data_IF_760649309772
#
_entry.id   IF_760649309772
#
_cell.length_a   1.000
_cell.length_b   1.000
_cell.length_c   1.000
_cell.angle_alpha   90.00
_cell.angle_beta   90.00
_cell.angle_gamma   90.00
#
_symmetry.space_group_name_H-M   'P 1'
#
loop_
_entity.id
_entity.type
_entity.pdbx_description
1 polymer ?
#
# COMPACT_ATOMS: atom_id res chain seq x y z
N UNK A 1 -20.46 -8.61 -8.46
CA UNK A 1 -19.91 -8.15 -7.51
C UNK A 1 -19.56 -9.85 -6.96
N UNK A 2 -20.56 -10.65 -6.57
CA UNK A 2 -19.99 -12.04 -6.54
C UNK A 2 -18.14 -12.39 -6.40
N UNK A 3 -18.79 -12.90 -8.19
CA UNK A 3 -17.17 -13.06 -8.77
C UNK A 3 -16.24 -12.44 -8.29
N UNK A 4 -15.68 -11.07 -8.35
CA UNK A 4 -15.02 -10.35 -7.64
C UNK A 4 -14.65 -10.84 -6.01
N UNK A 5 -15.49 -10.95 -5.20
CA UNK A 5 -15.13 -11.18 -3.86
C UNK A 5 -14.61 -12.67 -3.67
N UNK A 6 -15.03 -13.42 -4.77
CA UNK A 6 -14.48 -14.63 -4.91
C UNK A 6 -13.51 -14.35 -4.79
N UNK A 7 -12.72 -13.97 -6.40
CA UNK A 7 -11.26 -13.70 -6.69
C UNK A 7 -10.68 -13.47 -5.77
N UNK A 8 -10.86 -12.44 -5.10
CA UNK A 8 -10.05 -11.49 -3.85
C UNK A 8 -10.25 -12.64 -2.79
N UNK A 9 -11.10 -13.46 -2.17
CA UNK A 9 -10.93 -14.42 -1.33
C UNK A 9 -9.90 -15.72 -1.86
N UNK A 10 -10.00 -15.92 -3.19
CA UNK A 10 -8.86 -16.79 -3.29
C UNK A 10 -7.16 -16.16 -3.64
N UNK A 11 -7.54 -14.99 -4.05
CA UNK A 11 -6.12 -14.26 -3.91
C UNK A 11 -5.53 -14.29 -2.42
N UNK A 12 -6.29 -13.72 -1.71
CA UNK A 12 -6.11 -13.63 -0.24
C UNK A 12 -5.61 -14.87 0.42
N UNK A 13 -6.25 -15.87 0.23
CA UNK A 13 -5.97 -17.55 0.21
C UNK A 13 -4.03 -17.83 -0.30
N UNK A 14 -4.34 -17.36 -1.46
CA UNK A 14 -3.10 -17.58 -2.36
C UNK A 14 -1.98 -16.94 -1.65
N UNK A 15 -2.10 -15.73 -0.91
CA UNK A 15 -1.11 -14.84 -0.40
C UNK A 15 -0.68 -15.34 1.46
N UNK A 16 -1.39 -16.64 2.00
CA UNK A 16 -1.26 -17.04 3.02
C UNK A 16 -2.17 -16.62 4.23
N UNK A 17 -3.04 -16.08 3.53
CA UNK A 17 -4.15 -15.52 4.64
C UNK A 17 -5.16 -16.68 4.86
N UNK A 18 -5.24 -16.48 6.27
CA UNK A 18 -6.59 -17.95 6.40
C UNK A 18 -7.82 -17.49 6.19
N UNK A 19 -8.20 -17.45 5.05
CA UNK A 19 -9.61 -16.92 4.65
C UNK A 19 -10.57 -18.19 4.89
N UNK A 20 -11.55 -18.40 5.43
CA UNK A 20 -12.35 -19.71 5.42
C UNK A 20 -13.42 -19.30 4.50
N UNK A 21 -14.10 -20.83 4.42
CA UNK A 21 -15.27 -20.60 3.60
C UNK A 21 -16.58 -19.77 4.22
N UNK A 22 -16.88 -20.18 5.43
CA UNK A 22 -17.57 -18.57 6.38
C UNK A 22 -16.85 -17.50 5.97
N UNK A 23 -16.10 -17.09 6.29
CA UNK A 23 -15.41 -15.79 5.97
C UNK A 23 -15.79 -14.87 4.70
N UNK A 24 -15.78 -15.82 3.95
CA UNK A 24 -16.71 -15.57 2.38
C UNK A 24 -18.04 -15.26 2.48
N UNK A 25 -18.79 -16.49 2.70
CA UNK A 25 -20.50 -15.92 2.71
C UNK A 25 -20.76 -14.60 3.57
N UNK A 26 -19.90 -14.15 4.56
CA UNK A 26 -20.16 -13.06 5.63
C UNK A 26 -19.80 -12.33 4.92
N UNK A 27 -18.65 -12.14 3.87
CA UNK A 27 -18.27 -11.14 2.98
C UNK A 27 -19.18 -10.56 1.91
N UNK A 28 -20.13 -11.79 1.19
CA UNK A 28 -21.15 -12.03 0.52
C UNK A 28 -22.47 -10.86 1.01
N UNK A 29 -22.06 -11.48 2.30
CA UNK A 29 -23.73 -10.86 3.30
C UNK A 29 -23.30 -9.16 3.68
N UNK A 30 -21.62 -9.30 4.04
CA UNK A 30 -21.59 -7.34 4.06
C UNK A 30 -21.71 -6.11 3.28
N UNK A 31 -21.40 -7.39 1.90
CA UNK A 31 -21.50 -6.58 0.38
C UNK A 31 -23.23 -5.73 0.28
N UNK A 32 -23.93 -6.57 0.63
CA UNK A 32 -25.51 -6.45 0.73
C UNK A 32 -25.61 -5.12 1.68
N UNK A 33 -24.96 -5.24 2.80
CA UNK A 33 -25.16 -4.54 3.72
C UNK A 33 -24.49 -2.90 3.86
N UNK A 34 -23.74 -2.45 3.05
CA UNK A 34 -22.84 -1.41 2.88
C UNK A 34 -23.57 -0.89 1.00
N UNK A 35 -23.56 0.18 1.00
CA UNK A 35 -23.20 0.93 0.16
C UNK A 35 -22.27 0.64 -1.44
N UNK A 36 -22.51 -0.08 -2.15
CA UNK A 36 -21.32 -0.44 -3.14
C UNK A 36 -20.18 0.23 -3.68
N UNK A 37 -21.09 1.68 -4.14
CA UNK A 37 -20.23 3.23 -4.33
C UNK A 37 -19.55 3.88 -3.22
N UNK A 38 -19.18 3.60 -2.32
CA UNK A 38 -19.29 3.87 -1.28
C UNK A 38 -18.10 2.66 -0.67
N UNK A 39 -16.42 2.98 -1.72
CA UNK A 39 -15.35 2.48 -1.45
C UNK A 39 -14.99 2.02 -0.74
N UNK A 40 -14.94 2.78 0.66
CA UNK A 40 -14.25 3.30 1.92
C UNK A 40 -15.50 1.90 2.81
N UNK A 41 -16.63 2.35 2.91
CA UNK A 41 -17.40 1.39 3.59
C UNK A 41 -17.26 -0.30 3.05
N UNK A 42 -17.24 -0.05 1.62
CA UNK A 42 -16.79 -1.54 1.04
C UNK A 42 -15.64 -2.17 1.63
N UNK A 43 -14.64 -1.72 1.48
CA UNK A 43 -13.25 -1.75 1.88
C UNK A 43 -13.32 -2.57 3.80
N UNK A 44 -13.59 -1.26 4.38
CA UNK A 44 -14.06 -1.90 5.76
C UNK A 44 -15.06 -3.21 6.15
N UNK A 45 -16.27 -3.19 5.41
CA UNK A 45 -17.09 -4.08 5.04
C UNK A 45 -16.51 -5.29 5.03
N UNK A 46 -15.20 -5.71 3.81
CA UNK A 46 -14.65 -6.83 3.40
C UNK A 46 -13.76 -7.26 4.41
N UNK A 47 -12.97 -6.07 4.64
CA UNK A 47 -11.51 -6.60 5.78
C UNK A 47 -12.69 -6.54 7.28
N UNK A 48 -13.30 -6.44 7.92
CA UNK A 48 -13.97 -6.95 8.93
C UNK A 48 -14.93 -8.44 9.09
N UNK A 49 -14.82 -9.11 7.57
CA UNK A 49 -15.36 -10.56 7.43
C UNK A 49 -13.74 -10.95 6.90
N UNK A 50 -13.14 -10.86 5.90
CA UNK A 50 -12.14 -11.61 5.44
C UNK A 50 -10.55 -11.30 6.71
N UNK A 51 -10.65 -10.36 7.24
CA UNK A 51 -9.04 -10.50 8.26
C UNK A 51 -9.81 -11.20 9.47
N UNK A 52 -8.59 -11.93 10.04
CA UNK A 52 -8.79 -12.46 11.44
C UNK A 52 -7.88 -11.85 12.52
N UNK A 53 -7.12 -10.84 12.02
CA UNK A 53 -5.67 -10.22 12.58
C UNK A 53 -5.68 -8.86 12.12
N UNK A 54 -5.27 -7.68 12.84
CA UNK A 54 -4.59 -6.55 12.40
C UNK A 54 -3.29 -6.24 11.39
N UNK A 55 -2.47 -7.55 11.94
CA UNK A 55 -1.65 -7.88 10.92
C UNK A 55 -1.57 -8.14 9.64
N UNK A 56 -2.75 -8.93 9.11
CA UNK A 56 -3.28 -9.25 7.89
C UNK A 56 -3.92 -8.14 6.70
N UNK A 57 -4.09 -7.17 7.40
CA UNK A 57 -4.76 -5.82 7.28
C UNK A 57 -4.19 -5.33 6.20
N UNK A 58 -2.78 -5.05 5.97
CA UNK A 58 -1.99 -4.55 5.09
C UNK A 58 -1.63 -5.16 3.49
N UNK A 59 -2.32 -6.70 3.81
CA UNK A 59 -1.95 -7.70 2.38
C UNK A 59 -3.07 -7.58 2.25
N UNK A 60 -4.59 -7.44 2.85
CA UNK A 60 -6.01 -7.65 2.60
C UNK A 60 -5.99 -5.95 1.75
N UNK A 61 -5.26 -5.28 2.16
CA UNK A 61 -5.55 -3.80 1.45
C UNK A 61 -5.26 -3.62 0.35
N UNK A 62 -4.24 -4.30 0.20
CA UNK A 62 -3.08 -4.30 -1.24
C UNK A 62 -3.96 -5.12 -2.14
N UNK A 63 -4.39 -5.96 -1.50
CA UNK A 63 -5.15 -6.99 -2.59
C UNK A 63 -6.85 -6.63 -3.19
N UNK A 64 -7.03 -6.15 -2.13
CA UNK A 64 -8.94 -4.96 -2.15
C UNK A 64 -8.92 -4.24 -3.44
N UNK A 65 -7.34 -3.13 -3.57
CA UNK A 65 -7.37 -2.31 -4.46
C UNK A 65 -7.22 -2.84 -5.56
N UNK A 66 -6.34 -3.99 -5.78
CA UNK A 66 -6.29 -4.59 -7.04
C UNK A 66 -7.49 -5.17 -7.66
N UNK A 67 -8.00 -5.93 -6.66
CA UNK A 67 -9.74 -6.63 -7.25
C UNK A 67 -10.54 -5.46 -7.04
N UNK A 68 -10.71 -4.57 -6.23
CA UNK A 68 -11.60 -3.26 -6.09
C UNK A 68 -10.50 -1.88 -6.79
N UNK A 69 -10.40 -1.66 -7.79
CA UNK A 69 -9.67 -0.36 -8.21
C UNK A 69 -10.44 0.54 -8.35
N UNK A 70 -10.30 2.03 -7.56
CA UNK A 70 -11.19 3.06 -7.47
C UNK A 70 -11.62 3.62 -9.23
N UNK A 71 -12.81 3.70 -8.97
CA UNK A 71 -13.17 3.80 -10.84
C UNK A 71 -13.50 5.37 -10.26
N UNK A 72 -12.32 5.94 -10.66
CA UNK A 72 -12.16 7.54 -11.47
C UNK A 72 -12.60 7.27 -12.49
N UNK A 73 -13.43 8.47 -13.38
CA UNK A 73 -13.67 8.46 -14.17
C UNK A 73 -12.42 8.52 -14.77
N UNK A 74 -11.76 8.18 -16.62
CA UNK A 74 -10.88 8.11 -17.24
C UNK A 74 -10.00 6.92 -17.17
N UNK A 75 -10.90 6.57 -18.24
CA UNK A 75 -9.91 5.56 -19.38
C UNK A 75 -9.12 6.52 -20.10
N UNK A 76 -7.64 5.47 -20.31
CA UNK A 76 -7.29 6.22 -21.25
C UNK A 76 -6.58 7.76 -21.61
N UNK A 77 -7.06 8.06 -20.49
CA UNK A 77 -7.04 9.77 -20.72
C UNK A 77 -5.05 9.84 -21.06
N UNK A 78 -4.96 10.75 -21.94
CA UNK A 78 -3.36 10.53 -22.80
C UNK A 78 -3.01 11.30 -21.28
N UNK A 79 -1.71 10.45 -20.84
CA UNK A 79 -0.87 11.36 -19.61
C UNK A 79 -0.75 12.53 -19.85
N UNK A 80 -0.78 13.66 -19.10
CA UNK A 80 -0.60 15.04 -19.61
C UNK A 80 0.40 15.31 -19.65
N UNK A 81 1.05 15.98 -20.87
CA UNK A 81 2.04 16.24 -21.45
C UNK A 81 3.24 16.67 -19.99
N UNK A 82 4.20 15.87 -20.01
CA UNK A 82 5.07 16.20 -19.35
C UNK A 82 5.39 17.66 -18.57
N UNK A 83 4.89 18.27 -17.56
CA UNK A 83 4.98 19.48 -17.03
C UNK A 83 6.79 19.37 -16.29
N UNK A 84 6.88 20.76 -15.95
CA UNK A 84 8.20 20.66 -15.61
C UNK A 84 7.89 20.15 -13.97
N UNK A 85 9.22 19.45 -13.74
CA UNK A 85 8.89 18.68 -12.14
C UNK A 85 9.14 19.84 -11.53
N UNK A 86 9.72 21.01 -11.73
CA UNK A 86 9.91 22.22 -10.49
C UNK A 86 7.60 22.67 -10.15
N UNK A 87 7.54 23.19 -11.29
CA UNK A 87 5.87 23.67 -11.58
C UNK A 87 5.37 22.75 -10.76
N UNK A 88 5.25 21.22 -11.28
CA UNK A 88 4.28 19.94 -10.65
C UNK A 88 4.48 20.14 -8.83
N UNK A 89 5.90 20.25 -8.14
CA UNK A 89 6.48 20.36 -6.94
C UNK A 89 5.85 21.28 -6.25
N UNK A 90 5.80 22.62 -6.85
CA UNK A 90 5.30 23.72 -6.28
C UNK A 90 3.50 23.66 -6.17
N UNK A 91 2.65 23.08 -6.99
CA UNK A 91 1.46 22.85 -6.49
C UNK A 91 0.99 21.71 -5.88
N UNK A 92 1.93 20.48 -5.87
CA UNK A 92 1.82 19.58 -4.98
C UNK A 92 2.24 20.11 -3.65
N UNK A 93 2.66 20.71 -3.41
CA UNK A 93 3.01 21.73 -2.19
C UNK A 93 1.68 22.18 -1.82
N UNK A 94 1.35 23.38 -2.86
CA UNK A 94 0.18 24.30 -2.61
C UNK A 94 -0.98 23.64 -2.31
N UNK A 95 -1.65 22.36 -2.79
CA UNK A 95 -2.60 21.63 -2.34
C UNK A 95 -2.31 20.36 -1.60
N UNK A 96 -0.99 20.19 -1.07
CA UNK A 96 -0.83 19.75 0.32
C UNK A 96 -1.18 20.47 1.78
N UNK A 97 -0.65 21.32 1.71
CA UNK A 97 -0.89 22.12 2.63
C UNK A 97 -2.42 22.91 2.58
N UNK A 98 -3.14 23.15 1.28
CA UNK A 98 -4.21 23.41 1.77
C UNK A 98 -5.31 22.32 2.15
N UNK A 99 -4.99 20.85 2.58
CA UNK A 99 -5.63 20.12 3.22
C UNK A 99 -6.86 19.07 2.36
N UNK A 100 -6.36 19.21 1.37
CA UNK A 100 -7.81 18.87 0.36
C UNK A 100 -7.16 17.62 0.03
N UNK A 101 -7.97 16.60 0.75
CA UNK A 101 -8.01 14.73 0.35
C UNK A 101 -8.33 14.69 -1.02
N UNK A 102 -9.13 15.70 -1.57
CA UNK A 102 -9.56 14.69 -2.71
C UNK A 102 -9.24 15.00 -3.95
N UNK A 103 -7.94 16.16 -3.69
CA UNK A 103 -6.53 16.43 -4.93
C UNK A 103 -5.66 15.55 -4.51
N UNK A 104 -4.98 15.08 -3.66
CA UNK A 104 -4.01 13.93 -2.97
C UNK A 104 -4.35 13.16 -4.16
N UNK A 105 -4.98 12.25 -4.35
CA UNK A 105 -5.57 11.67 -5.20
C UNK A 105 -5.16 11.73 -6.09
N UNK A 106 -5.59 12.63 -7.07
CA UNK A 106 -5.77 13.38 -8.10
C UNK A 106 -4.08 13.56 -8.78
N UNK A 107 -3.16 14.22 -7.92
CA UNK A 107 -2.04 14.69 -7.90
C UNK A 107 -0.89 12.99 -8.21
N UNK A 108 -1.31 12.20 -7.00
CA UNK A 108 -1.24 10.96 -7.33
C UNK A 108 -1.10 10.36 -8.30
N UNK A 109 -2.13 10.41 -9.03
CA UNK A 109 -2.68 9.79 -10.56
C UNK A 109 -1.66 10.65 -11.46
N UNK A 110 -1.12 12.05 -11.19
CA UNK A 110 -0.47 12.68 -12.72
C UNK A 110 0.81 12.18 -12.06
N UNK A 111 1.49 12.11 -10.65
CA UNK A 111 2.56 12.09 -10.70
C UNK A 111 3.07 10.62 -11.45
N UNK A 112 1.87 9.71 -11.18
CA UNK A 112 2.79 8.45 -12.02
C UNK A 112 2.49 8.35 -12.76
N UNK A 113 1.45 9.08 -13.76
CA UNK A 113 1.62 9.38 -15.24
C UNK A 113 2.61 9.98 -15.53
N UNK A 114 3.42 11.18 -15.57
CA UNK A 114 4.55 11.98 -15.70
C UNK A 114 5.76 11.17 -15.41
N UNK A 115 5.44 10.63 -14.40
CA UNK A 115 6.96 9.86 -13.85
C UNK A 115 7.29 8.11 -13.81
N UNK A 116 6.21 7.84 -13.52
CA UNK A 116 5.96 6.34 -13.68
C UNK A 116 5.94 5.61 -15.04
N UNK A 117 6.20 6.09 -15.90
CA UNK A 117 6.12 5.20 -17.27
C UNK A 117 6.55 3.82 -17.26
N UNK A 118 5.61 3.25 -17.65
CA UNK A 118 6.17 1.74 -18.13
C UNK A 118 6.60 1.32 -18.91
N UNK A 119 7.93 1.11 -19.03
CA UNK A 119 8.99 0.51 -20.33
C UNK A 119 9.26 -0.81 -20.38
N UNK A 120 9.09 -1.12 -18.89
CA UNK A 120 8.79 -2.54 -18.69
C UNK A 120 7.94 -3.66 -18.39
N UNK A 121 7.18 -4.38 -19.26
CA UNK A 121 5.65 -4.83 -18.30
C UNK A 121 6.15 -5.99 -17.41
N UNK A 122 7.42 -6.06 -17.19
CA UNK A 122 7.78 -7.09 -15.92
C UNK A 122 8.43 -6.41 -14.39
N UNK A 123 8.89 -5.07 -14.43
CA UNK A 123 8.97 -4.74 -13.29
C UNK A 123 7.88 -4.79 -11.85
N UNK A 124 8.44 -4.88 -10.36
CA UNK A 124 7.67 -5.19 -9.47
C UNK A 124 7.39 -3.74 -8.86
N UNK A 125 6.03 -3.27 -8.60
CA UNK A 125 5.28 -2.31 -7.88
C UNK A 125 6.69 -1.43 -7.15
N UNK A 126 7.20 -2.20 -6.39
CA UNK A 126 8.60 -1.32 -5.60
C UNK A 126 9.07 -0.57 -6.16
N UNK A 127 9.12 -1.15 -7.65
CA UNK A 127 10.65 -0.95 -8.20
C UNK A 127 9.80 0.69 -9.06
N UNK A 128 8.52 0.44 -9.05
CA UNK A 128 7.62 2.10 -9.67
C UNK A 128 7.51 2.89 -8.75
N UNK A 129 7.30 2.14 -7.87
CA UNK A 129 7.19 3.29 -6.62
C UNK A 129 8.04 3.88 -5.79
N UNK A 130 9.40 3.01 -5.73
CA UNK A 130 10.88 3.71 -5.89
C UNK A 130 11.37 5.25 -6.90
N UNK A 131 10.86 4.90 -8.54
CA UNK A 131 11.24 5.53 -9.76
C UNK A 131 10.65 6.64 -9.63
N UNK A 132 9.29 6.87 -9.02
CA UNK A 132 8.52 7.90 -8.92
C UNK A 132 8.95 8.86 -7.92
N UNK A 133 9.32 8.36 -6.53
CA UNK A 133 9.65 8.88 -5.29
C UNK A 133 11.27 9.67 -5.50
N UNK A 134 12.10 8.81 -6.65
CA UNK A 134 13.39 9.15 -6.83
C UNK A 134 13.43 10.31 -7.46
N UNK A 135 12.74 10.42 -8.81
CA UNK A 135 12.54 11.21 -9.83
C UNK A 135 11.43 12.64 -8.70
N UNK A 136 10.77 12.58 -7.99
CA UNK A 136 10.36 13.42 -7.48
C UNK A 136 10.75 13.85 -6.26
N UNK A 137 11.87 13.09 -5.88
CA UNK A 137 12.83 13.46 -4.70
C UNK A 137 12.20 13.97 -3.09
N UNK A 138 11.46 12.60 -2.85
CA UNK A 138 10.76 13.13 -1.50
C UNK A 138 11.26 13.24 -0.65
N UNK A 139 12.61 13.37 -0.33
CA UNK A 139 13.42 14.22 0.70
C UNK A 139 13.53 15.69 0.72
N UNK A 140 13.63 16.43 -0.35
CA UNK A 140 13.20 17.86 -1.23
C UNK A 140 12.07 18.20 -0.81
N UNK A 141 11.07 17.24 -1.08
CA UNK A 141 9.54 17.66 -0.91
C UNK A 141 9.37 18.12 0.28
N UNK A 142 10.02 16.92 1.37
CA UNK A 142 9.24 17.33 2.63
C UNK A 142 9.89 18.80 3.02
N UNK A 143 11.40 19.25 3.10
CA UNK A 143 11.99 20.46 3.06
C UNK A 143 11.09 21.49 2.45
N UNK A 144 10.92 21.78 1.23
CA UNK A 144 9.85 22.52 0.50
C UNK A 144 9.09 23.09 1.54
N UNK A 145 7.91 21.66 2.15
CA UNK A 145 7.05 21.82 2.63
C UNK A 145 7.22 22.24 4.17
N UNK A 146 7.96 21.87 4.62
CA UNK A 146 8.49 22.36 5.87
C UNK A 146 8.80 24.38 5.40
N UNK A 147 9.83 24.70 4.54
CA UNK A 147 9.85 26.00 4.35
C UNK A 147 8.92 26.87 4.12
N UNK A 148 8.25 26.19 3.32
CA UNK A 148 6.43 26.90 2.80
C UNK A 148 5.70 27.37 3.55
N UNK A 149 5.67 26.21 4.75
CA UNK A 149 4.84 26.33 6.04
C UNK A 149 5.40 27.87 6.65
N UNK A 150 3.90 28.29 7.48
CA UNK A 150 3.55 29.68 7.53
C UNK A 150 4.84 29.25 8.87
N UNK A 151 6.14 30.46 9.17
CA UNK A 151 6.72 30.50 10.35
C UNK A 151 5.52 30.49 11.49
N UNK A 152 6.14 29.46 12.78
CA UNK A 152 5.12 29.39 13.95
C UNK A 152 6.15 29.90 15.13
N UNK A 153 5.94 30.62 16.15
CA UNK A 153 6.27 31.50 16.69
C UNK A 153 6.78 30.88 18.13
N UNK A 154 5.69 29.46 18.32
CA UNK A 154 6.13 28.72 19.59
C UNK A 154 6.26 27.54 18.99
N UNK A 155 8.05 27.16 19.89
CA UNK A 155 8.40 25.22 19.38
C UNK A 155 7.12 24.60 19.31
N UNK A 156 5.94 24.23 20.36
CA UNK A 156 4.68 23.69 19.80
C UNK A 156 4.00 23.46 18.86
N UNK A 157 3.80 24.57 18.07
CA UNK A 157 2.90 25.29 16.53
C UNK A 157 4.47 24.28 15.80
N UNK A 158 5.62 24.99 16.37
CA UNK A 158 6.46 23.96 14.77
C UNK A 158 6.28 22.69 14.62
N UNK A 159 6.28 22.05 15.56
CA UNK A 159 5.88 20.42 15.58
C UNK A 159 4.97 20.06 15.23
N UNK A 160 3.89 20.68 15.74
CA UNK A 160 2.64 20.31 15.47
C UNK A 160 2.75 20.79 13.62
N UNK A 161 2.97 22.03 13.06
CA UNK A 161 3.07 21.67 11.53
C UNK A 161 4.01 20.87 10.81
N UNK A 162 4.93 20.27 11.83
CA UNK A 162 5.79 19.43 11.03
C UNK A 162 5.45 17.92 11.38
N UNK A 163 4.79 17.39 12.09
CA UNK A 163 3.31 16.10 12.46
C UNK A 163 2.76 16.19 11.58
N UNK A 164 1.87 17.32 11.03
CA UNK A 164 1.00 17.47 10.09
C UNK A 164 1.55 17.61 8.67
N UNK A 165 2.41 17.81 7.92
CA UNK A 165 3.64 17.63 7.19
C UNK A 165 3.69 16.09 7.28
N UNK A 166 4.21 15.60 7.94
CA UNK A 166 4.93 14.33 8.03
C UNK A 166 3.45 13.07 7.36
N UNK A 167 2.44 13.30 8.20
CA UNK A 167 0.78 12.94 7.96
C UNK A 167 0.59 12.83 6.97
N UNK A 168 0.39 13.81 5.78
CA UNK A 168 0.23 14.28 4.41
C UNK A 168 0.91 13.53 3.63
N UNK A 169 2.50 13.60 3.89
CA UNK A 169 3.46 12.58 2.88
C UNK A 169 3.21 11.24 2.86
N UNK A 170 3.25 10.97 4.05
CA UNK A 170 2.38 9.38 4.37
C UNK A 170 1.37 9.30 3.73
N UNK A 171 0.05 10.26 3.77
CA UNK A 171 -1.00 9.44 2.74
C UNK A 171 -1.28 10.07 1.20
N UNK A 172 -0.12 10.71 0.70
CA UNK A 172 0.20 10.62 -0.42
C UNK A 172 1.28 9.64 -0.82
N UNK A 173 1.71 9.14 0.28
CA UNK A 173 2.66 7.82 -0.55
C UNK A 173 1.89 7.04 -0.88
N UNK A 174 0.51 6.26 0.43
CA UNK A 174 -0.31 5.93 0.33
C UNK A 174 -1.04 5.65 -1.04
N UNK A 175 -1.00 6.91 -1.48
CA UNK A 175 -2.12 7.13 -2.62
C UNK A 175 -0.96 6.80 -3.87
N UNK A 176 0.00 7.21 -4.01
CA UNK A 176 1.10 6.87 -4.89
C UNK A 176 1.06 5.28 -4.78
N UNK A 177 1.55 4.81 -4.14
CA UNK A 177 1.67 3.26 -4.02
C UNK A 177 0.37 2.52 -4.46
N UNK A 178 -1.27 2.94 -4.24
CA UNK A 178 -2.03 2.42 -4.68
C UNK A 178 -2.76 2.48 -6.27
N UNK A 179 -1.63 3.92 -6.86
CA UNK A 179 -1.88 3.94 -7.97
C UNK A 179 -1.03 3.47 -9.03
N UNK A 180 0.00 3.33 -8.28
CA UNK A 180 1.03 2.44 -9.07
C UNK A 180 0.38 0.87 -9.01
N UNK A 181 -0.03 0.44 -7.83
CA UNK A 181 -0.83 -1.07 -7.76
C UNK A 181 -2.12 -1.38 -8.43
N UNK A 182 -2.78 -0.29 -9.24
CA UNK A 182 -4.05 -0.24 -9.80
C UNK A 182 -3.29 -0.73 -11.57
N UNK A 183 -2.03 0.27 -11.78
CA UNK A 183 -1.62 0.41 -13.48
C UNK A 183 -1.63 -1.38 -13.60
N UNK A 184 -0.31 -1.85 -12.57
CA UNK A 184 0.27 -2.88 -12.63
C UNK A 184 -1.05 -4.23 -13.01
N UNK A 185 -2.33 -3.72 -12.07
CA UNK A 185 -3.63 -4.61 -12.34
C UNK A 185 -4.14 -4.60 -14.11
N UNK A 186 -4.03 -3.38 -14.52
CA UNK A 186 -4.49 -3.17 -15.53
C UNK A 186 -3.46 -3.30 -16.80
N UNK A 187 -2.43 -3.44 -16.12
CA UNK A 187 -1.00 -4.26 -17.28
C UNK A 187 -0.97 -5.48 -17.67
N UNK A 188 -1.14 -6.54 -16.70
CA UNK A 188 -0.93 -7.86 -16.30
C UNK A 188 -1.91 -8.33 -15.70
N UNK A 189 -3.33 -8.02 -15.26
CA UNK A 189 -4.44 -8.56 -14.84
C UNK A 189 -4.07 -8.86 -13.50
N UNK A 190 -5.14 -8.92 -12.72
CA UNK A 190 -5.25 -8.57 -11.18
C UNK A 190 -4.75 -9.99 -10.63
N UNK A 191 -5.27 -11.10 -11.31
CA UNK A 191 -4.58 -12.39 -10.77
C UNK A 191 -3.08 -12.44 -10.81
N UNK A 192 -2.31 -12.36 -11.95
CA UNK A 192 -0.78 -12.12 -12.09
C UNK A 192 -0.83 -10.92 -11.34
N UNK A 193 -1.23 -10.10 -11.33
CA UNK A 193 0.10 -8.75 -9.95
C UNK A 193 -0.19 -9.13 -8.78
N UNK A 194 -1.76 -10.10 -8.34
CA UNK A 194 -1.77 -10.72 -6.73
C UNK A 194 -0.87 -11.40 -6.75
N UNK A 195 0.12 -12.58 -7.61
CA UNK A 195 0.47 -13.60 -7.40
C UNK A 195 2.25 -12.98 -7.52
N UNK A 196 2.47 -11.72 -7.71
CA UNK A 196 3.66 -10.75 -7.71
C UNK A 196 3.70 -10.25 -6.22
N UNK A 197 2.28 -9.94 -5.63
CA UNK A 197 2.38 -8.99 -4.61
C UNK A 197 2.45 -10.29 -3.29
N UNK A 198 1.56 -11.54 -3.91
CA UNK A 198 1.87 -12.80 -2.99
C UNK A 198 3.35 -12.27 -2.14
N UNK A 199 3.66 -12.30 -1.09
CA UNK A 199 5.04 -12.28 -0.31
C UNK A 199 5.03 -13.80 0.10
N UNK A 200 6.31 -14.62 -0.52
CA UNK A 200 6.40 -15.62 0.16
C UNK A 200 6.74 -15.80 1.48
N UNK A 201 6.72 -16.28 2.23
CA UNK A 201 6.11 -16.93 3.52
C UNK A 201 7.65 -16.30 4.26
N UNK A 202 8.07 -15.99 5.27
CA UNK A 202 8.98 -15.53 6.09
C UNK A 202 10.28 -16.55 5.49
N UNK A 203 9.96 -18.12 5.79
CA UNK A 203 11.13 -18.49 5.59
C UNK A 203 11.69 -18.99 3.96
N UNK A 204 10.54 -18.29 2.92
CA UNK A 204 11.17 -18.53 1.49
C UNK A 204 11.59 -17.32 0.81
N UNK A 205 12.07 -16.00 1.27
CA UNK A 205 12.33 -14.75 1.11
C UNK A 205 14.09 -15.09 1.10
N UNK A 206 14.45 -14.66 -0.25
CA UNK A 206 15.98 -14.76 -0.66
C UNK A 206 16.57 -13.86 0.67
N UNK A 207 17.37 -14.47 1.32
CA UNK A 207 18.74 -13.61 1.97
C UNK A 207 19.20 -12.23 1.63
N UNK A 208 19.62 -12.62 0.29
CA UNK A 208 19.84 -11.61 -0.41
C UNK A 208 19.45 -10.01 -1.07
N UNK A 209 17.67 -9.96 -0.43
CA UNK A 209 16.70 -9.32 -1.21
C UNK A 209 16.40 -9.04 0.26
N UNK A 210 16.24 -9.39 1.75
CA UNK A 210 15.61 -9.25 2.50
C UNK A 210 15.21 -8.10 2.79
N UNK A 211 14.76 -6.89 3.67
CA UNK A 211 14.49 -5.50 4.11
C UNK A 211 14.77 -6.36 5.69
N UNK A 212 15.33 -4.90 6.17
CA UNK A 212 15.36 -4.68 7.73
C UNK A 212 14.17 -4.71 8.82
N UNK A 213 12.60 -4.74 8.19
CA UNK A 213 11.70 -5.02 8.65
C UNK A 213 10.92 -6.48 8.79
N UNK A 214 11.63 -7.29 7.59
CA UNK A 214 11.29 -8.62 6.90
C UNK A 214 12.11 -9.14 7.98
N UNK A 215 13.30 -8.67 8.32
CA UNK A 215 14.43 -9.72 9.22
C UNK A 215 13.58 -9.80 10.51
N UNK A 216 13.10 -8.74 11.02
CA UNK A 216 13.07 -7.98 12.06
C UNK A 216 11.09 -9.24 12.50
N UNK A 217 11.10 -9.46 11.42
CA UNK A 217 9.43 -10.56 11.25
C UNK A 217 10.00 -11.65 11.63
N UNK A 218 11.25 -11.91 10.65
CA UNK A 218 11.74 -13.45 10.52
C UNK A 218 12.27 -13.88 12.09
N UNK A 219 12.74 -12.71 12.61
CA UNK A 219 13.17 -12.95 13.86
C UNK A 219 12.07 -13.04 14.95
N UNK A 220 11.36 -12.65 14.83
CA UNK A 220 10.06 -12.70 16.07
C UNK A 220 9.68 -14.42 15.50
N UNK A 221 9.37 -14.42 14.31
CA UNK A 221 8.46 -15.84 14.44
C UNK A 221 9.36 -17.19 14.72
N UNK A 222 10.41 -16.95 14.39
CA UNK A 222 11.34 -18.10 14.59
C UNK A 222 11.82 -18.10 16.16
N UNK A 223 12.27 -17.16 17.06
CA UNK A 223 12.51 -17.01 18.44
C UNK A 223 11.72 -17.79 19.21
N UNK A 224 10.46 -17.62 19.64
CA UNK A 224 9.98 -18.68 20.14
C UNK A 224 10.36 -20.32 19.79
N UNK A 225 10.13 -20.86 18.46
CA UNK A 225 10.37 -21.94 18.04
C UNK A 225 11.83 -22.34 18.63
N UNK A 226 12.94 -21.54 18.10
CA UNK A 226 14.44 -21.84 18.43
C UNK A 226 14.56 -22.17 20.22
N UNK A 227 13.42 -21.45 21.48
CA UNK A 227 13.78 -21.85 22.56
C UNK A 227 13.36 -23.05 22.81
N UNK A 228 12.16 -23.27 22.14
CA UNK A 228 11.57 -24.79 22.55
C UNK A 228 12.50 -25.86 22.06
N UNK A 229 12.98 -25.85 20.78
CA UNK A 229 14.16 -26.56 20.36
C UNK A 229 15.13 -26.49 21.27
N UNK A 230 15.60 -25.49 21.55
CA UNK A 230 16.70 -25.94 22.63
C UNK A 230 16.40 -26.11 23.98
N UNK A 231 15.83 -26.00 25.29
CA UNK A 231 14.61 -26.37 25.80
C UNK A 231 14.86 -28.53 25.71
N UNK A 232 14.08 -29.02 24.55
CA UNK A 232 13.79 -29.92 24.06
C UNK A 232 15.18 -30.70 23.80
N UNK A 233 16.16 -30.13 23.24
CA UNK A 233 17.16 -30.44 23.15
C UNK A 233 18.50 -31.17 24.41
N UNK A 234 18.16 -29.62 25.14
CA UNK A 234 18.76 -29.79 26.66
C UNK A 234 18.54 -30.74 27.67
N UNK A 235 17.29 -31.06 27.33
CA UNK A 235 16.29 -32.23 27.91
C UNK A 235 16.63 -33.82 27.49
N UNK A 236 16.91 -33.97 26.34
CA UNK A 236 17.54 -35.29 25.50
C UNK A 236 19.01 -35.53 25.51
N UNK A 237 19.66 -34.30 26.18
CA UNK A 237 21.07 -34.52 26.37
C UNK A 237 21.27 -34.80 27.92
N UNK A 238 20.52 -35.00 28.82
CA UNK A 238 20.60 -35.05 29.79
C UNK A 238 20.02 -36.22 30.34
N UNK A 239 19.50 -36.81 29.26
CA UNK A 239 19.44 -38.69 29.21
C UNK A 239 20.00 -39.19 28.51
#
# INVERSE_FOLDING_TARGET
MQARVGELARALRGSGLPVAISNHLDALRATAAVDLLDRRALREALAATLTSSAAHRPAFDTLFDLYFPARSGGGDDPAPAPRDVAEFLAELVARILAGDETHVGAIAREAVSSYGRVESRDGTAAYFVYRVFRDINLAGLLRRLLDAAPPADDPLAQRIARDRIELLLRRFREEVEAEVRRRQAEAVGPERAARKLARPPPWEVDFFTVTAEEQAQMRRAVGPLARRLASRLALRRRR
#
